data_IF_200629568266
#
_entry.id   IF_200629568266
#
_cell.length_a   1.000
_cell.length_b   1.000
_cell.length_c   1.000
_cell.angle_alpha   90.00
_cell.angle_beta   90.00
_cell.angle_gamma   90.00
#
_symmetry.space_group_name_H-M   'P 1'
#
loop_
_entity.id
_entity.type
_entity.pdbx_description
1 polymer ?
#
# COMPACT_ATOMS: atom_id res chain seq x y z
N UNK A 1 0.42 -23.96 -22.44
CA UNK A 1 1.11 -23.88 -21.36
C UNK A 1 0.77 -22.47 -20.05
N UNK A 2 0.11 -22.74 -18.64
CA UNK A 2 0.23 -21.61 -18.01
C UNK A 2 1.26 -21.15 -17.52
N UNK A 3 1.29 -19.58 -17.73
CA UNK A 3 1.75 -18.53 -17.22
C UNK A 3 2.06 -18.70 -16.10
N UNK A 4 3.59 -18.80 -15.60
CA UNK A 4 3.85 -18.79 -14.12
C UNK A 4 4.29 -17.44 -13.79
N UNK A 5 4.08 -16.48 -13.05
CA UNK A 5 4.75 -15.59 -11.98
C UNK A 5 5.65 -15.56 -11.11
N UNK A 6 6.30 -14.95 -10.77
CA UNK A 6 7.44 -15.36 -9.96
C UNK A 6 6.72 -14.41 -8.73
N UNK A 7 6.43 -15.08 -7.22
CA UNK A 7 6.01 -14.67 -6.24
C UNK A 7 6.97 -14.77 -5.09
N UNK A 8 6.63 -13.49 -3.64
CA UNK A 8 7.60 -13.55 -3.26
C UNK A 8 5.95 -14.67 -2.18
N UNK A 9 6.55 -15.50 -0.95
CA UNK A 9 5.54 -15.82 -0.08
C UNK A 9 5.64 -14.85 1.22
N UNK A 10 4.73 -14.11 1.54
CA UNK A 10 4.50 -13.42 2.81
C UNK A 10 4.38 -13.96 4.21
N UNK A 11 3.71 -15.03 4.07
CA UNK A 11 2.46 -15.22 5.50
C UNK A 11 1.72 -16.46 4.53
N UNK A 12 1.98 -17.63 5.77
CA UNK A 12 1.39 -19.03 5.41
C UNK A 12 0.35 -19.08 6.52
N UNK A 13 -1.16 -19.49 6.52
CA UNK A 13 -2.07 -19.66 7.67
C UNK A 13 -2.77 -21.12 7.15
N UNK A 14 -2.34 -21.88 7.36
CA UNK A 14 -3.31 -23.01 7.35
C UNK A 14 -2.75 -23.62 5.85
N UNK A 15 -4.49 -23.71 5.18
CA UNK A 15 -3.92 -24.12 3.51
C UNK A 15 -3.79 -22.83 2.45
N UNK A 16 -3.84 -22.07 3.22
CA UNK A 16 -3.63 -20.41 2.17
C UNK A 16 -2.28 -20.24 2.33
N UNK A 17 -1.86 -19.14 1.54
CA UNK A 17 -0.79 -18.19 1.54
C UNK A 17 -0.82 -16.78 1.50
N UNK A 18 -0.49 -16.06 1.68
CA UNK A 18 0.03 -14.77 1.02
C UNK A 18 0.82 -14.51 0.28
N UNK A 19 0.67 -14.79 -0.95
CA UNK A 19 1.48 -13.82 -1.91
C UNK A 19 1.69 -12.38 -2.33
N UNK A 20 2.86 -12.08 -3.13
CA UNK A 20 3.27 -10.85 -3.07
C UNK A 20 4.09 -11.13 -4.84
N UNK A 21 3.35 -10.22 -5.85
CA UNK A 21 4.22 -10.27 -6.77
C UNK A 21 3.79 -8.39 -7.96
N UNK A 22 5.02 -8.29 -8.62
CA UNK A 22 5.14 -7.48 -9.01
C UNK A 22 4.85 -7.73 -10.68
N UNK A 23 4.44 -6.39 -11.53
CA UNK A 23 4.22 -6.06 -12.87
C UNK A 23 3.89 -4.81 -12.95
N UNK A 24 4.13 -4.52 -14.43
CA UNK A 24 3.92 -3.02 -15.18
C UNK A 24 2.69 -2.23 -14.06
N UNK A 25 1.79 -2.57 -13.53
CA UNK A 25 0.81 -2.13 -12.90
C UNK A 25 1.39 -1.69 -11.58
N UNK A 26 2.11 -2.63 -11.14
CA UNK A 26 2.66 -2.46 -9.63
C UNK A 26 3.03 -3.60 -8.42
N UNK A 27 2.64 -3.76 -7.39
CA UNK A 27 2.73 -4.72 -6.76
C UNK A 27 1.70 -5.28 -6.28
N UNK A 28 1.14 -6.38 -6.68
CA UNK A 28 0.35 -7.27 -5.99
C UNK A 28 0.33 -8.18 -4.84
N UNK A 29 -0.94 -8.55 -3.98
CA UNK A 29 -1.30 -9.45 -3.04
C UNK A 29 -2.24 -9.87 -2.76
N UNK A 30 -1.93 -11.44 -2.43
CA UNK A 30 -3.62 -12.12 -3.11
C UNK A 30 -2.94 -13.20 -1.95
N UNK A 31 -4.42 -14.14 -1.50
CA UNK A 31 -4.39 -15.39 -0.29
C UNK A 31 -4.47 -16.24 -1.80
N UNK A 32 -3.42 -17.23 -1.74
CA UNK A 32 -3.30 -18.76 -3.04
C UNK A 32 -3.21 -19.90 -1.96
N UNK A 33 -4.46 -21.06 -2.36
CA UNK A 33 -3.90 -21.92 -1.92
C UNK A 33 -2.27 -22.74 -1.46
N UNK A 34 -1.93 -23.07 -0.70
CA UNK A 34 -0.50 -23.50 -0.47
C UNK A 34 0.16 -24.55 -1.42
N UNK A 35 -0.73 -25.81 -2.18
CA UNK A 35 -0.38 -26.38 -2.85
C UNK A 35 -0.34 -25.74 -4.46
N UNK A 36 -0.81 -24.50 -4.49
CA UNK A 36 -0.45 -24.05 -6.04
C UNK A 36 0.56 -23.13 -6.07
N UNK A 37 1.26 -23.55 -4.97
CA UNK A 37 2.74 -22.58 -5.03
C UNK A 37 3.71 -23.76 -4.92
N UNK A 38 4.75 -23.80 -6.52
CA UNK A 38 5.66 -24.47 -6.39
C UNK A 38 7.06 -23.97 -6.32
N UNK A 39 8.00 -24.71 -6.79
CA UNK A 39 9.46 -24.14 -7.20
C UNK A 39 9.79 -24.32 -8.50
N UNK A 40 10.16 -23.39 -9.27
CA UNK A 40 10.46 -23.50 -10.77
C UNK A 40 12.07 -23.60 -10.61
N UNK A 41 12.49 -24.63 -11.57
CA UNK A 41 13.76 -25.12 -11.54
C UNK A 41 14.44 -24.36 -12.51
N UNK A 42 13.65 -23.73 -13.53
CA UNK A 42 14.76 -23.29 -14.54
C UNK A 42 14.31 -21.49 -14.06
N UNK A 43 13.63 -21.15 -12.52
CA UNK A 43 13.95 -19.77 -11.59
C UNK A 43 15.05 -20.31 -10.61
N UNK A 44 15.93 -21.20 -10.91
CA UNK A 44 17.18 -21.23 -9.80
C UNK A 44 16.18 -21.85 -8.13
N UNK A 45 15.24 -22.73 -8.66
CA UNK A 45 14.16 -22.80 -7.54
C UNK A 45 13.54 -21.64 -6.84
N UNK A 46 13.12 -20.85 -7.49
CA UNK A 46 12.60 -19.25 -6.78
C UNK A 46 11.05 -19.70 -6.91
N UNK A 47 10.16 -19.06 -6.32
CA UNK A 47 8.42 -19.49 -5.57
C UNK A 47 7.73 -19.13 -6.95
N UNK A 48 7.34 -19.87 -7.62
CA UNK A 48 6.46 -19.26 -8.65
C UNK A 48 4.62 -19.72 -8.30
N UNK A 49 3.38 -19.13 -9.04
CA UNK A 49 2.55 -19.44 -8.90
C UNK A 49 1.86 -19.61 -10.01
N UNK A 50 0.71 -20.09 -10.61
CA UNK A 50 0.32 -20.16 -11.99
C UNK A 50 -0.36 -18.72 -11.99
N UNK A 51 -0.68 -17.82 -13.55
CA UNK A 51 -1.18 -17.23 -13.68
C UNK A 51 -2.81 -16.72 -13.06
N UNK A 52 -3.16 -18.15 -13.77
CA UNK A 52 -4.61 -18.47 -13.03
C UNK A 52 -5.24 -18.76 -11.18
N UNK A 53 -4.14 -18.93 -10.93
CA UNK A 53 -4.41 -19.20 -9.06
C UNK A 53 -3.94 -18.03 -8.85
N UNK A 54 -3.49 -17.08 -9.55
CA UNK A 54 -3.41 -15.17 -9.09
C UNK A 54 -4.81 -14.65 -9.10
N UNK A 55 -4.98 -15.20 -10.67
CA UNK A 55 -6.84 -14.42 -11.10
C UNK A 55 -7.42 -14.79 -10.21
N UNK A 56 -7.91 -15.86 -9.74
CA UNK A 56 -8.92 -16.92 -8.92
C UNK A 56 -8.81 -16.81 -7.58
N UNK A 57 -7.30 -15.88 -6.86
CA UNK A 57 -6.76 -16.00 -5.74
C UNK A 57 -7.44 -15.06 -4.97
N UNK A 58 -7.79 -14.78 -3.35
CA UNK A 58 -8.49 -13.93 -2.73
C UNK A 58 -7.50 -12.51 -3.10
N UNK A 59 -8.26 -11.24 -2.99
CA UNK A 59 -7.56 -10.21 -2.68
C UNK A 59 -7.14 -10.08 -1.29
N UNK A 60 -5.88 -9.42 -1.19
CA UNK A 60 -5.31 -9.34 0.36
C UNK A 60 -5.98 -7.97 0.84
N UNK A 61 -7.27 -7.84 1.27
CA UNK A 61 -8.21 -7.04 2.19
C UNK A 61 -8.23 -6.16 0.93
N UNK A 62 -9.33 -4.67 1.53
CA UNK A 62 -9.14 -3.30 0.63
C UNK A 62 -8.37 -2.42 0.57
N UNK A 63 -8.22 -2.26 -0.68
CA UNK A 63 -7.00 -1.10 -1.33
C UNK A 63 -7.44 -0.13 -0.80
N UNK A 64 -6.66 0.64 -0.17
CA UNK A 64 -7.16 1.84 0.67
C UNK A 64 -6.87 3.08 -0.01
N UNK A 65 -6.39 2.86 -1.29
CA UNK A 65 -6.18 3.93 -2.14
C UNK A 65 -7.51 4.13 -2.72
N UNK A 66 -8.59 3.40 -2.64
CA UNK A 66 -9.90 3.21 -3.20
C UNK A 66 -11.24 3.88 -2.16
N UNK A 67 -10.34 4.28 -0.78
CA UNK A 67 -11.32 4.40 0.40
C UNK A 67 -10.86 6.08 0.66
N UNK A 68 -10.17 6.39 0.56
CA UNK A 68 -10.40 8.17 0.30
C UNK A 68 -8.96 8.77 -0.49
N UNK A 69 -9.61 10.20 -0.78
CA UNK A 69 -9.01 11.10 -2.03
C UNK A 69 -8.13 11.97 -1.04
N UNK A 70 -7.22 11.99 -1.20
CA UNK A 70 -6.10 13.13 -0.58
C UNK A 70 -5.83 13.98 -1.52
N UNK A 71 -6.82 15.09 -1.26
CA UNK A 71 -7.01 16.35 -2.11
C UNK A 71 -6.22 17.58 -1.08
N UNK A 72 -5.14 17.89 -1.39
CA UNK A 72 -4.22 18.61 -0.20
C UNK A 72 -3.46 19.91 -1.11
N UNK A 73 -4.21 20.93 -1.34
CA UNK A 73 -3.03 21.83 -2.20
C UNK A 73 -1.89 22.46 -2.10
N UNK A 74 -1.18 22.94 -3.02
CA UNK A 74 -0.10 23.47 -2.97
C UNK A 74 -0.24 24.54 -1.56
N UNK A 75 -1.39 25.75 -1.78
CA UNK A 75 -1.59 26.67 -1.12
C UNK A 75 -1.73 26.34 -0.09
N UNK A 76 -2.63 25.26 0.52
CA UNK A 76 -2.92 25.10 1.59
C UNK A 76 -1.82 24.82 2.50
N UNK A 77 -0.98 23.92 1.98
CA UNK A 77 0.43 23.87 2.57
C UNK A 77 1.22 24.42 2.68
N UNK A 78 1.56 25.64 1.75
CA UNK A 78 2.45 26.90 2.23
C UNK A 78 1.49 27.56 3.00
N UNK A 79 0.28 27.81 3.29
CA UNK A 79 -0.76 27.90 4.76
C UNK A 79 -0.81 27.86 5.79
N UNK A 80 0.06 26.00 5.83
CA UNK A 80 0.10 25.45 6.80
C UNK A 80 1.40 25.92 7.32
N UNK A 81 2.37 26.02 6.51
CA UNK A 81 3.95 26.25 7.21
C UNK A 81 3.73 27.41 7.56
N UNK A 82 3.48 28.74 6.65
CA UNK A 82 3.42 30.46 6.71
C UNK A 82 3.28 30.38 8.48
N UNK A 83 2.03 29.61 8.92
CA UNK A 83 1.38 29.76 10.13
C UNK A 83 2.25 29.21 11.27
N UNK A 84 3.66 28.17 10.76
CA UNK A 84 4.31 27.65 11.67
C UNK A 84 5.54 28.89 11.73
N UNK A 85 6.18 29.58 10.78
CA UNK A 85 7.04 30.66 10.48
C UNK A 85 7.82 30.01 9.50
N UNK A 86 8.15 29.41 8.75
CA UNK A 86 8.40 28.86 7.75
C UNK A 86 8.15 29.10 6.78
N UNK A 87 8.81 29.75 6.08
CA UNK A 87 8.46 30.36 4.94
C UNK A 87 9.46 30.34 3.06
N UNK A 88 10.59 29.73 4.36
CA UNK A 88 11.69 29.25 2.73
C UNK A 88 11.91 28.01 2.94
N UNK A 89 12.99 27.35 2.03
CA UNK A 89 13.60 26.25 1.93
C UNK A 89 14.53 26.15 3.46
N UNK A 90 15.14 27.48 3.60
CA UNK A 90 16.00 26.86 4.51
C UNK A 90 15.63 27.11 5.90
N UNK A 91 14.61 27.68 6.35
CA UNK A 91 13.44 27.44 7.68
C UNK A 91 13.07 26.11 7.73
N UNK A 92 12.51 25.47 6.64
CA UNK A 92 12.34 23.64 6.47
C UNK A 92 13.64 23.38 7.27
N UNK A 93 14.97 23.90 6.42
CA UNK A 93 16.18 22.90 7.13
C UNK A 93 16.68 22.91 8.68
N UNK A 94 16.01 24.48 8.77
CA UNK A 94 16.77 24.55 9.95
C UNK A 94 15.98 24.36 11.20
N UNK A 95 14.09 23.94 11.27
CA UNK A 95 13.34 23.36 11.69
C UNK A 95 12.70 22.05 11.28
N UNK A 96 12.80 20.91 10.77
CA UNK A 96 12.50 20.21 9.43
C UNK A 96 11.27 19.46 10.57
N UNK A 97 10.72 19.74 12.04
CA UNK A 97 10.17 18.70 12.18
C UNK A 97 9.47 19.75 12.26
N UNK A 98 9.03 21.11 12.88
CA UNK A 98 7.98 22.30 12.47
C UNK A 98 7.35 21.87 10.91
N UNK A 99 8.04 21.63 10.20
CA UNK A 99 7.40 21.60 8.85
C UNK A 99 6.98 20.19 8.85
N UNK A 100 7.21 19.25 9.27
CA UNK A 100 6.37 18.00 9.37
C UNK A 100 5.22 18.15 10.36
N UNK A 101 4.95 18.78 11.27
CA UNK A 101 4.01 19.09 11.56
C UNK A 101 3.16 19.74 11.20
N UNK A 102 3.73 21.18 10.72
CA UNK A 102 2.70 21.84 9.78
C UNK A 102 1.91 21.15 8.88
N UNK A 103 2.55 19.93 8.13
CA UNK A 103 1.88 19.40 7.43
C UNK A 103 1.07 18.33 7.56
N UNK A 104 1.34 17.56 8.50
CA UNK A 104 0.38 16.34 9.07
C UNK A 104 -0.63 17.26 9.60
N UNK A 105 -0.78 19.06 10.44
CA UNK A 105 -1.60 19.44 10.63
C UNK A 105 -2.57 19.59 9.42
N UNK A 106 -2.15 20.43 8.44
CA UNK A 106 -2.80 20.26 7.22
C UNK A 106 -3.34 19.16 6.45
N UNK A 107 -3.12 17.72 6.39
CA UNK A 107 -3.13 16.34 6.28
C UNK A 107 -3.95 16.02 7.69
N UNK A 108 -4.67 16.78 8.47
CA UNK A 108 -5.28 15.92 9.69
C UNK A 108 -6.49 15.60 9.07
N UNK A 109 -7.52 16.26 7.88
CA UNK A 109 -8.81 16.00 7.07
C UNK A 109 -8.81 14.81 6.73
N UNK A 110 -7.59 14.50 5.53
CA UNK A 110 -7.22 13.84 5.25
C UNK A 110 -7.31 12.13 5.78
N UNK A 111 -6.14 12.54 6.68
CA UNK A 111 -5.81 11.10 7.45
C UNK A 111 -6.97 10.93 8.64
N UNK A 112 -8.04 11.94 9.06
CA UNK A 112 -9.32 11.27 9.41
C UNK A 112 -10.14 10.57 8.87
N UNK A 113 -10.31 10.87 7.15
CA UNK A 113 -11.08 10.20 6.27
C UNK A 113 -10.06 8.78 5.98
N UNK A 114 -9.21 8.80 6.02
CA UNK A 114 -8.79 7.53 5.81
C UNK A 114 -8.79 6.43 7.48
N UNK A 115 -8.97 7.01 8.20
CA UNK A 115 -9.02 6.49 9.62
C UNK A 115 -10.60 6.03 9.55
N UNK A 116 -11.27 6.90 9.22
CA UNK A 116 -12.87 6.39 8.81
C UNK A 116 -13.33 5.77 7.78
N UNK A 117 -12.16 5.36 7.24
CA UNK A 117 -12.92 4.35 6.43
C UNK A 117 -12.64 3.16 6.49
N UNK A 118 -10.94 3.32 7.65
CA UNK A 118 -10.62 1.93 7.68
C UNK A 118 -11.57 1.25 8.84
N UNK A 119 -12.64 2.23 9.44
CA UNK A 119 -13.26 1.48 10.49
C UNK A 119 -14.88 1.08 9.68
N UNK A 120 -15.04 1.62 8.73
CA UNK A 120 -15.99 1.07 8.05
C UNK A 120 -16.32 -0.22 7.34
N UNK A 121 -15.00 -0.21 6.78
CA UNK A 121 -14.61 -1.75 5.99
C UNK A 121 -14.51 -2.55 6.97
N UNK A 122 -14.38 -2.43 8.27
CA UNK A 122 -14.27 -3.20 9.39
C UNK A 122 -16.27 -3.96 9.95
N UNK A 123 -17.14 -3.21 9.97
CA UNK A 123 -18.54 -2.97 9.57
C UNK A 123 -19.33 -3.80 8.78
N UNK A 124 -18.85 -4.11 7.50
CA UNK A 124 -19.82 -4.43 6.69
C UNK A 124 -18.89 -6.22 6.26
N UNK A 125 -18.05 -6.63 6.58
CA UNK A 125 -17.54 -7.94 6.77
C UNK A 125 -17.90 -8.35 8.44
#
# INVERSE_FOLDING_TARGET
>A
MTEKTLVRVIAKKGKSALVEWGDDAGIHRAFVPTDSITLDSSNHGRTVVSADDLAIGLPYGVEWSTAVTFDLSVEEMEQALYRRGIWTVDDVRANPQAAVSALAYAYGANLRALYNAADSVKTAV
#
